data_IF_336804542494
#
_entry.id   IF_336804542494
#
_cell.length_a   1.000
_cell.length_b   1.000
_cell.length_c   1.000
_cell.angle_alpha   90.00
_cell.angle_beta   90.00
_cell.angle_gamma   90.00
#
_symmetry.space_group_name_H-M   'P 1'
#
loop_
_entity.id
_entity.type
_entity.pdbx_description
1 polymer ?
#
# COMPACT_ATOMS: atom_id res chain seq x y z
N UNK A 1 -7.43 25.22 -48.87
CA UNK A 1 -7.38 23.92 -49.59
C UNK A 1 -6.90 22.43 -48.67
N UNK A 2 -8.02 22.15 -48.18
CA UNK A 2 -8.14 21.21 -47.61
C UNK A 2 -8.06 19.72 -48.57
N UNK A 3 -7.16 18.98 -47.84
CA UNK A 3 -7.43 17.42 -47.59
C UNK A 3 -6.29 16.55 -47.14
N UNK A 4 -6.37 16.08 -45.58
CA UNK A 4 -6.67 15.06 -45.25
C UNK A 4 -5.46 13.99 -45.62
N UNK A 5 -4.68 13.68 -44.83
CA UNK A 5 -3.69 12.43 -44.99
C UNK A 5 -4.38 11.52 -43.66
N UNK A 6 -5.48 10.71 -44.71
CA UNK A 6 -5.48 9.39 -44.03
C UNK A 6 -4.56 8.72 -43.70
N UNK A 7 -4.95 8.05 -42.43
CA UNK A 7 -4.04 6.47 -42.06
C UNK A 7 -4.92 5.67 -42.55
N UNK A 8 -4.20 4.53 -42.96
CA UNK A 8 -4.56 3.37 -43.17
C UNK A 8 -4.19 2.18 -41.83
N UNK A 9 -4.65 1.59 -41.49
CA UNK A 9 -5.00 0.29 -40.42
C UNK A 9 -6.07 0.06 -41.04
N UNK A 10 -5.95 -1.57 -42.08
CA UNK A 10 -7.33 -2.04 -42.18
C UNK A 10 -7.20 -3.01 -42.80
N UNK A 11 -6.62 -4.16 -42.36
CA UNK A 11 -6.47 -5.44 -43.35
C UNK A 11 -6.83 -6.49 -42.26
N UNK A 12 -8.01 -7.60 -42.22
CA UNK A 12 -8.21 -8.46 -41.68
C UNK A 12 -6.66 -9.64 -41.43
N UNK A 13 -5.77 -9.11 -42.22
CA UNK A 13 -4.10 -9.75 -42.10
C UNK A 13 -3.34 -9.14 -41.47
N UNK A 14 -3.27 -8.28 -41.14
CA UNK A 14 -2.56 -7.28 -40.19
C UNK A 14 -2.86 -7.91 -38.48
N UNK A 15 -4.06 -7.47 -38.33
CA UNK A 15 -4.52 -7.47 -36.88
C UNK A 15 -3.79 -9.58 -36.69
N UNK A 16 -4.02 -10.27 -37.62
CA UNK A 16 -3.75 -11.94 -37.52
C UNK A 16 -2.02 -11.99 -38.03
N UNK A 17 -1.71 -10.89 -38.00
CA UNK A 17 0.38 -10.97 -38.31
C UNK A 17 0.56 -10.63 -36.24
N UNK A 18 0.21 -9.45 -35.94
CA UNK A 18 0.23 -8.96 -34.44
C UNK A 18 -0.05 -9.89 -33.63
N UNK A 19 -1.04 -10.24 -33.47
CA UNK A 19 -1.73 -11.66 -32.81
C UNK A 19 -0.38 -12.59 -33.24
N UNK A 20 0.17 -13.58 -34.37
CA UNK A 20 0.55 -14.04 -34.53
C UNK A 20 2.54 -13.88 -33.73
N UNK A 21 2.45 -12.29 -33.59
CA UNK A 21 3.53 -11.74 -33.17
C UNK A 21 3.57 -11.98 -31.69
N UNK A 22 2.72 -11.61 -31.16
CA UNK A 22 2.50 -11.61 -29.51
C UNK A 22 2.62 -12.67 -28.89
N UNK A 23 2.23 -14.08 -30.04
CA UNK A 23 1.66 -15.13 -29.53
C UNK A 23 3.06 -16.03 -29.40
N UNK A 24 4.04 -15.65 -30.42
CA UNK A 24 5.60 -15.46 -30.66
C UNK A 24 6.24 -15.35 -29.26
N UNK A 25 6.24 -13.98 -29.25
CA UNK A 25 7.01 -13.35 -27.71
C UNK A 25 6.22 -14.28 -26.69
N UNK A 26 4.82 -14.55 -26.52
CA UNK A 26 4.16 -14.97 -24.93
C UNK A 26 5.16 -17.04 -25.38
N UNK A 27 5.54 -17.56 -26.40
CA UNK A 27 6.23 -18.67 -26.41
C UNK A 27 7.56 -18.67 -25.88
N UNK A 28 8.11 -17.32 -26.60
CA UNK A 28 9.65 -17.23 -25.82
C UNK A 28 9.93 -16.64 -24.98
N UNK A 29 8.80 -15.73 -23.78
CA UNK A 29 9.00 -15.86 -22.93
C UNK A 29 8.70 -17.05 -21.83
N UNK A 30 7.33 -18.14 -22.12
CA UNK A 30 7.56 -18.95 -21.21
C UNK A 30 8.47 -20.30 -21.81
N UNK A 31 9.25 -20.27 -22.85
CA UNK A 31 10.67 -21.04 -22.87
C UNK A 31 11.72 -20.71 -22.29
N UNK A 32 11.45 -18.99 -22.21
CA UNK A 32 13.19 -18.66 -21.17
C UNK A 32 12.62 -19.06 -19.41
N UNK A 33 11.56 -18.88 -19.31
CA UNK A 33 11.11 -19.53 -17.96
C UNK A 33 11.14 -20.60 -17.29
N UNK A 34 11.25 -21.78 -18.71
CA UNK A 34 11.22 -23.15 -19.06
C UNK A 34 12.80 -23.30 -18.57
N UNK A 35 13.61 -22.75 -19.34
CA UNK A 35 15.10 -22.91 -19.67
C UNK A 35 15.90 -22.34 -18.39
N UNK A 36 15.16 -21.68 -17.51
CA UNK A 36 16.10 -20.97 -16.32
C UNK A 36 16.27 -21.98 -15.53
N UNK A 37 15.84 -23.04 -14.77
CA UNK A 37 15.78 -24.01 -14.13
C UNK A 37 17.47 -24.38 -13.26
N UNK A 38 18.35 -23.82 -14.29
CA UNK A 38 19.64 -24.12 -13.33
C UNK A 38 20.61 -23.22 -13.65
N UNK A 39 20.15 -22.12 -13.81
CA UNK A 39 20.96 -20.93 -13.60
C UNK A 39 20.42 -19.23 -13.21
N UNK A 40 19.63 -19.33 -12.00
CA UNK A 40 18.90 -18.47 -11.34
C UNK A 40 18.86 -18.99 -10.04
N UNK A 41 19.71 -18.88 -8.83
CA UNK A 41 19.15 -18.35 -7.47
C UNK A 41 18.64 -17.60 -7.10
N UNK A 42 17.62 -17.71 -6.46
CA UNK A 42 16.01 -16.89 -5.66
C UNK A 42 15.55 -16.36 -6.80
N UNK A 43 14.51 -16.91 -7.42
CA UNK A 43 13.20 -16.14 -8.25
C UNK A 43 12.17 -17.22 -7.35
N UNK A 44 12.23 -18.46 -7.58
CA UNK A 44 11.55 -19.10 -6.79
C UNK A 44 10.86 -19.32 -5.14
N UNK A 45 11.96 -19.13 -4.37
CA UNK A 45 12.18 -19.10 -3.06
C UNK A 45 11.31 -17.46 -2.98
N UNK A 46 11.66 -16.39 -3.80
CA UNK A 46 10.54 -15.40 -3.61
C UNK A 46 8.80 -15.35 -3.73
N UNK A 47 8.32 -16.37 -4.45
CA UNK A 47 7.32 -16.51 -4.87
C UNK A 47 6.66 -17.35 -3.54
N UNK A 48 7.23 -17.78 -2.80
CA UNK A 48 6.68 -18.56 -1.32
C UNK A 48 6.98 -17.79 -0.46
N UNK A 49 7.85 -16.49 -0.17
CA UNK A 49 7.77 -15.20 0.20
C UNK A 49 6.72 -14.46 -0.01
N UNK A 50 5.21 -14.76 0.04
CA UNK A 50 4.43 -14.05 -0.66
C UNK A 50 3.29 -14.50 0.36
N UNK A 51 3.48 -14.40 1.55
CA UNK A 51 2.44 -13.97 2.50
C UNK A 51 2.61 -12.55 3.18
N UNK A 52 4.13 -11.67 2.62
CA UNK A 52 4.52 -10.76 3.18
C UNK A 52 4.26 -9.26 2.44
N UNK A 53 3.16 -9.78 1.07
CA UNK A 53 2.56 -7.99 0.48
C UNK A 53 1.21 -7.84 1.65
N UNK A 54 0.85 -7.32 2.29
CA UNK A 54 -0.52 -6.58 2.89
C UNK A 54 -1.50 -6.32 2.03
N UNK A 55 -2.72 -6.53 2.75
CA UNK A 55 -3.54 -5.60 1.80
C UNK A 55 -3.54 -4.36 0.75
N UNK A 56 -3.94 -3.91 -0.31
CA UNK A 56 -4.18 -2.64 -1.09
C UNK A 56 -3.96 -1.82 0.04
N UNK A 57 -4.95 -1.68 0.88
CA UNK A 57 -5.15 -1.13 2.09
C UNK A 57 -4.66 -0.82 2.93
N UNK A 58 -3.70 -1.77 3.18
CA UNK A 58 -2.64 -1.90 4.30
C UNK A 58 -1.40 -1.04 3.25
N UNK A 59 -0.79 -1.02 2.07
CA UNK A 59 0.12 -0.98 1.51
C UNK A 59 -0.53 0.75 1.19
N UNK A 60 -1.66 1.20 1.03
CA UNK A 60 -1.95 2.62 1.05
C UNK A 60 -1.48 3.68 2.46
N UNK A 61 -2.31 2.71 3.82
CA UNK A 61 -1.59 3.46 4.74
C UNK A 61 -0.29 3.47 4.45
N UNK A 62 0.53 2.64 4.33
CA UNK A 62 1.87 2.42 4.58
C UNK A 62 2.18 3.65 3.42
N UNK A 63 1.61 3.81 2.61
CA UNK A 63 2.04 5.37 1.23
C UNK A 63 1.99 6.11 2.33
N UNK A 64 0.49 6.49 2.35
CA UNK A 64 0.60 7.83 3.57
C UNK A 64 1.19 8.20 4.74
N UNK A 65 1.69 7.66 5.51
CA UNK A 65 2.78 7.22 6.36
C UNK A 65 4.08 7.93 5.70
N UNK A 66 4.68 7.21 4.79
CA UNK A 66 5.96 7.57 4.04
C UNK A 66 5.91 8.85 3.23
N UNK A 67 4.46 9.31 2.62
CA UNK A 67 4.50 10.73 2.18
C UNK A 67 4.25 11.76 3.53
N UNK A 68 3.99 11.34 4.50
CA UNK A 68 3.87 12.25 5.68
C UNK A 68 5.70 12.32 5.82
N UNK A 69 6.44 11.50 5.96
CA UNK A 69 7.60 11.37 6.64
C UNK A 69 8.28 12.01 5.56
N UNK A 70 8.30 12.20 4.26
CA UNK A 70 8.81 12.71 3.23
C UNK A 70 8.61 14.63 3.55
N UNK A 71 7.70 14.41 4.17
CA UNK A 71 6.58 15.92 4.02
C UNK A 71 7.93 16.59 5.20
N UNK A 72 8.41 15.56 6.43
CA UNK A 72 8.84 16.08 7.63
C UNK A 72 9.97 16.48 7.30
N UNK A 73 10.73 15.63 6.22
CA UNK A 73 12.23 15.73 5.85
C UNK A 73 12.50 16.88 5.07
N UNK A 74 11.85 17.46 3.96
CA UNK A 74 11.65 18.43 2.84
C UNK A 74 11.45 19.54 3.24
N UNK A 75 10.39 19.54 4.40
CA UNK A 75 9.69 20.65 5.11
C UNK A 75 9.89 20.76 6.63
N UNK A 76 9.83 21.96 6.88
CA UNK A 76 9.54 22.41 8.38
C UNK A 76 8.72 21.25 9.30
N UNK A 77 9.35 20.36 10.05
CA UNK A 77 8.44 19.17 10.52
C UNK A 77 7.70 20.08 11.75
N UNK A 78 7.72 21.04 12.23
CA UNK A 78 6.78 22.17 13.30
C UNK A 78 5.26 22.29 12.15
N UNK A 79 5.35 22.00 11.14
CA UNK A 79 4.25 22.59 9.89
C UNK A 79 3.15 21.03 9.99
N UNK A 80 3.53 19.82 10.25
CA UNK A 80 3.08 18.67 10.14
C UNK A 80 2.41 17.92 11.33
N UNK A 81 1.36 17.80 11.64
CA UNK A 81 1.24 16.81 12.74
C UNK A 81 -0.62 15.90 13.40
N UNK A 82 -0.56 14.84 12.88
CA UNK A 82 -1.77 14.40 12.63
C UNK A 82 -1.41 13.06 13.74
N UNK A 83 -0.94 12.99 15.03
CA UNK A 83 -0.50 12.02 15.59
C UNK A 83 -1.45 11.03 15.65
N UNK A 84 -2.84 11.24 15.78
CA UNK A 84 -3.96 10.38 16.30
C UNK A 84 -4.09 9.36 14.84
N UNK A 85 -3.67 9.93 13.49
CA UNK A 85 -4.13 9.70 11.90
C UNK A 85 -2.94 8.85 11.92
N UNK A 86 -1.67 9.08 12.18
CA UNK A 86 -0.19 8.31 12.11
C UNK A 86 -0.96 6.72 12.98
N UNK A 87 -1.03 7.10 14.20
CA UNK A 87 -1.60 5.98 15.07
C UNK A 87 -2.03 5.10 14.58
N UNK A 88 -3.09 5.55 14.20
CA UNK A 88 -4.51 4.19 13.23
C UNK A 88 -3.83 4.05 12.01
N UNK A 89 -3.28 4.46 10.91
CA UNK A 89 -2.79 4.32 9.84
C UNK A 89 -1.48 3.01 9.90
N UNK A 90 -0.36 2.87 11.12
CA UNK A 90 0.47 2.22 11.62
C UNK A 90 -0.15 0.60 12.18
N UNK A 91 -0.73 0.91 13.00
CA UNK A 91 -1.63 -0.49 13.72
C UNK A 91 -2.81 -0.42 12.47
N UNK A 92 -3.28 -0.32 11.55
CA UNK A 92 -4.38 -0.82 10.47
C UNK A 92 -3.12 -1.56 9.81
N UNK A 93 -2.06 -1.13 9.01
CA UNK A 93 -1.19 -2.15 8.28
C UNK A 93 -0.78 -2.86 9.16
N UNK A 94 -0.33 -2.61 10.42
CA UNK A 94 1.09 -3.56 11.15
C UNK A 94 -0.40 -4.61 11.82
N UNK A 95 -1.78 -4.59 11.92
CA UNK A 95 -2.81 -5.80 11.83
C UNK A 95 -3.42 -6.88 10.15
N UNK A 96 -3.03 -5.77 9.43
CA UNK A 96 -3.07 -6.31 7.88
C UNK A 96 -1.93 -7.46 7.40
N UNK A 97 -0.82 -7.36 8.42
CA UNK A 97 0.80 -7.95 8.27
C UNK A 97 1.04 -8.98 9.23
N UNK A 98 0.23 -9.17 10.46
CA UNK A 98 -0.21 -9.40 11.13
C UNK A 98 1.24 -9.09 12.23
N UNK A 99 1.53 -8.32 11.92
CA UNK A 99 2.45 -7.55 12.94
C UNK A 99 1.73 -7.29 14.48
N UNK A 100 2.67 -7.53 15.47
CA UNK A 100 2.51 -6.75 16.65
C UNK A 100 2.91 -5.43 17.35
N UNK A 101 2.28 -4.41 17.50
CA UNK A 101 2.46 -3.06 17.89
C UNK A 101 2.88 -2.97 19.21
N UNK A 102 3.85 -2.81 19.98
CA UNK A 102 4.08 -2.28 21.06
C UNK A 102 3.67 -0.76 21.53
N UNK A 103 3.01 0.20 22.80
CA UNK A 103 3.32 1.21 22.94
C UNK A 103 4.19 2.15 22.85
N UNK A 104 5.72 1.86 22.96
CA UNK A 104 7.03 2.31 22.25
C UNK A 104 6.77 2.88 21.05
N UNK A 105 6.80 1.35 20.22
CA UNK A 105 6.87 1.81 18.90
C UNK A 105 5.41 2.41 18.08
N UNK A 106 4.46 2.55 18.70
CA UNK A 106 3.31 3.71 18.66
C UNK A 106 3.44 4.90 18.68
N UNK A 107 4.14 5.27 19.71
CA UNK A 107 4.68 5.99 20.12
C UNK A 107 5.67 7.16 18.92
N UNK A 108 6.46 6.13 18.51
CA UNK A 108 6.99 6.82 17.36
C UNK A 108 6.79 7.22 16.26
N UNK A 109 5.84 6.02 16.25
CA UNK A 109 4.90 5.87 14.57
C UNK A 109 4.23 7.43 14.82
N UNK A 110 3.53 7.87 15.90
CA UNK A 110 2.59 9.37 16.08
C UNK A 110 3.46 10.25 15.85
N UNK A 111 5.20 10.47 15.74
CA UNK A 111 5.91 11.58 15.28
C UNK A 111 5.60 13.06 15.96
N UNK A 112 5.45 12.63 17.02
CA UNK A 112 5.69 13.69 18.91
C UNK A 112 6.01 13.54 19.78
N UNK A 113 6.50 14.48 20.79
CA UNK A 113 7.31 13.83 22.14
C UNK A 113 5.95 12.19 22.85
N UNK A 114 6.69 11.67 23.14
CA UNK A 114 6.16 10.85 24.33
C UNK A 114 5.29 10.80 24.64
N UNK A 115 5.07 12.05 26.14
CA UNK A 115 4.42 11.97 27.13
C UNK A 115 2.73 12.59 26.20
N UNK A 116 2.75 13.51 24.86
CA UNK A 116 2.02 13.82 23.90
C UNK A 116 1.55 12.49 23.26
N UNK A 117 2.34 11.19 22.53
CA UNK A 117 1.89 9.81 22.02
C UNK A 117 0.93 9.44 23.62
N UNK A 118 1.46 9.30 24.66
CA UNK A 118 0.79 8.91 25.49
C UNK A 118 -0.75 9.08 25.82
N UNK A 119 -0.79 10.44 26.04
CA UNK A 119 -2.56 11.21 26.06
C UNK A 119 -3.42 10.84 24.80
N UNK A 120 -2.61 10.82 23.78
CA UNK A 120 -3.55 10.39 22.58
C UNK A 120 -3.87 8.64 23.09
N UNK A 121 -3.11 7.69 22.86
CA UNK A 121 -3.22 6.29 23.40
C UNK A 121 -4.21 6.56 24.31
N UNK A 122 -4.02 7.12 25.71
CA UNK A 122 -4.67 7.05 26.46
C UNK A 122 -6.55 7.55 26.50
N UNK A 123 -6.42 8.88 25.84
CA UNK A 123 -8.03 8.93 24.79
C UNK A 123 -8.42 8.14 24.19
N UNK A 124 -7.56 8.02 22.97
CA UNK A 124 -8.13 6.40 22.10
C UNK A 124 -8.73 5.36 22.45
N UNK A 125 -8.23 4.89 24.04
CA UNK A 125 -8.17 3.76 24.38
C UNK A 125 -9.69 3.58 25.48
N UNK A 126 -9.83 4.90 25.69
CA UNK A 126 -10.52 5.57 26.81
C UNK A 126 -12.36 5.46 25.38
N UNK A 127 -11.71 6.10 23.99
CA UNK A 127 -13.01 5.77 23.45
C UNK A 127 -13.41 4.97 22.99
N UNK A 128 -12.69 3.53 22.99
CA UNK A 128 -12.74 2.45 22.68
C UNK A 128 -12.44 1.84 21.01
N UNK A 129 -11.58 3.28 20.85
CA UNK A 129 -10.43 3.32 19.28
C UNK A 129 -9.82 1.88 19.00
N UNK A 130 -8.91 2.22 20.46
CA UNK A 130 -7.82 1.13 20.74
C UNK A 130 -7.63 0.03 21.93
N UNK A 131 -7.24 -1.03 21.43
CA UNK A 131 -7.52 -2.26 22.91
C UNK A 131 -5.87 -2.32 23.31
N UNK A 132 -5.78 -2.23 24.43
CA UNK A 132 -4.58 -2.43 25.05
C UNK A 132 -4.60 -3.61 25.68
N UNK A 133 -3.53 -4.59 25.38
CA UNK A 133 -3.58 -5.89 26.13
C UNK A 133 -1.92 -5.89 27.02
N UNK A 134 -1.58 -5.95 27.95
CA UNK A 134 -0.03 -6.51 28.64
C UNK A 134 0.10 -7.73 27.78
N UNK A 135 1.41 -7.77 27.65
CA UNK A 135 2.35 -8.56 27.54
C UNK A 135 2.55 -9.98 28.60
N UNK A 136 2.17 -11.18 27.76
CA UNK A 136 2.46 -12.09 29.17
C UNK A 136 3.57 -12.51 29.73
N UNK A 137 4.99 -12.24 28.82
CA UNK A 137 6.02 -12.76 28.83
C UNK A 137 6.76 -11.21 29.42
N UNK A 138 6.61 -10.23 29.02
CA UNK A 138 7.23 -9.03 30.00
C UNK A 138 6.20 -7.89 30.53
N UNK A 139 6.17 -7.58 31.60
CA UNK A 139 5.27 -6.71 32.45
C UNK A 139 5.50 -5.55 32.26
N UNK A 140 6.77 -5.01 31.05
CA UNK A 140 7.11 -3.96 30.88
C UNK A 140 6.40 -3.44 29.51
N UNK A 141 6.05 -4.06 28.78
CA UNK A 141 5.56 -4.04 27.52
C UNK A 141 4.17 -4.39 27.23
N UNK A 142 3.40 -3.26 26.99
CA UNK A 142 2.05 -3.55 26.68
C UNK A 142 2.18 -3.78 24.52
N UNK A 143 0.96 -4.57 24.29
CA UNK A 143 0.66 -4.71 23.24
C UNK A 143 -0.59 -3.42 22.82
N UNK A 144 -0.85 -3.08 21.74
CA UNK A 144 -1.83 -2.15 20.83
C UNK A 144 -2.27 -2.47 19.62
N UNK A 145 -3.25 -2.60 19.88
CA UNK A 145 -4.15 -2.94 18.58
C UNK A 145 -5.46 -2.04 18.00
N UNK A 146 -5.84 -1.96 17.13
CA UNK A 146 -7.35 -1.49 16.97
C UNK A 146 -8.55 -1.77 16.99
N UNK A 147 -9.37 -1.48 18.04
CA UNK A 147 -10.80 -1.99 18.00
C UNK A 147 -10.89 -2.87 16.74
N UNK A 148 -11.70 -3.85 16.95
CA UNK A 148 -11.88 -5.02 15.58
C UNK A 148 -13.22 -4.11 14.59
N UNK A 149 -13.84 -3.20 15.43
CA UNK A 149 -15.28 -2.22 14.70
C UNK A 149 -14.29 -1.51 13.68
N UNK A 150 -13.24 -0.78 14.83
CA UNK A 150 -12.73 0.76 14.27
C UNK A 150 -11.75 0.25 13.02
N UNK A 151 -10.88 -1.04 13.22
CA UNK A 151 -10.14 -1.52 11.96
C UNK A 151 -10.91 -1.56 10.60
N UNK A 152 -12.15 -2.45 10.62
CA UNK A 152 -13.25 -2.97 9.73
C UNK A 152 -13.54 -1.33 9.29
N UNK A 153 -13.67 -0.10 9.97
CA UNK A 153 -13.85 1.57 8.79
C UNK A 153 -13.00 2.00 8.49
N UNK A 154 -11.57 1.74 9.01
CA UNK A 154 -10.34 1.83 8.73
C UNK A 154 -10.27 1.40 7.19
N UNK A 155 -10.34 -0.44 7.15
CA UNK A 155 -10.21 -0.62 5.72
C UNK A 155 -11.25 -0.59 4.93
N UNK A 156 -12.43 0.29 5.35
CA UNK A 156 -13.78 0.50 4.40
C UNK A 156 -12.95 2.12 3.80
N UNK A 157 -12.50 2.78 4.91
CA UNK A 157 -12.35 4.13 4.48
C UNK A 157 -10.91 4.20 3.01
N UNK A 158 -10.54 3.22 3.49
CA UNK A 158 -8.90 3.27 2.82
C UNK A 158 -9.09 2.80 1.22
N UNK A 159 -9.73 1.54 1.32
CA UNK A 159 -10.99 0.98 0.02
C UNK A 159 -11.03 1.96 -0.88
N UNK A 160 -12.03 2.90 -0.25
CA UNK A 160 -12.74 3.94 -0.81
C UNK A 160 -11.61 4.80 -1.78
N UNK A 161 -10.85 5.36 -0.62
CA UNK A 161 -9.62 6.54 -1.14
C UNK A 161 -8.59 5.48 -2.01
N UNK A 162 -8.54 4.08 -1.85
CA UNK A 162 -7.48 3.51 -2.85
C UNK A 162 -8.56 3.68 -4.42
N UNK A 163 -9.69 3.17 -4.69
CA UNK A 163 -10.88 3.21 -5.53
C UNK A 163 -10.42 4.53 -5.75
N UNK A 164 -10.48 5.91 -5.86
CA UNK A 164 -10.69 7.11 -6.26
C UNK A 164 -9.35 7.45 -6.67
N UNK A 165 -8.39 7.05 -5.76
CA UNK A 165 -6.93 7.30 -6.85
C UNK A 165 -6.93 6.60 -8.22
N UNK A 166 -7.07 5.49 -7.77
CA UNK A 166 -7.14 4.39 -9.26
C UNK A 166 -8.15 4.81 -10.46
N UNK A 167 -9.50 5.56 -10.28
CA UNK A 167 -10.29 6.27 -11.05
C UNK A 167 -9.73 7.11 -11.51
N UNK A 168 -9.01 8.17 -10.73
CA UNK A 168 -8.22 9.35 -10.96
C UNK A 168 -6.84 9.13 -11.65
N UNK A 169 -6.15 8.53 -11.69
CA UNK A 169 -5.34 8.03 -12.90
C UNK A 169 -5.59 7.39 -14.27
N UNK A 170 -6.98 6.80 -13.95
CA UNK A 170 -7.54 6.35 -15.04
C UNK A 170 -8.27 7.45 -16.40
N UNK A 171 -8.57 8.37 -15.08
CA UNK A 171 -9.27 9.53 -15.71
C UNK A 171 -8.29 10.39 -16.87
N UNK A 172 -7.36 10.48 -16.27
CA UNK A 172 -6.44 11.19 -16.95
C UNK A 172 -5.54 10.98 -18.41
N UNK A 173 -5.85 9.18 -18.56
CA UNK A 173 -6.10 8.79 -20.05
C UNK A 173 -6.83 8.86 -21.08
N UNK A 174 -7.88 9.45 -20.70
CA UNK A 174 -8.75 9.66 -21.82
C UNK A 174 -9.12 10.98 -22.45
N UNK A 175 -7.80 12.03 -21.40
CA UNK A 175 -7.96 13.67 -22.23
C UNK A 175 -6.72 13.81 -23.06
N UNK A 176 -5.67 12.92 -23.11
CA UNK A 176 -4.17 13.47 -23.61
C UNK A 176 -4.63 12.43 -25.06
N UNK A 177 -5.52 11.42 -25.50
CA UNK A 177 -6.40 11.38 -26.84
C UNK A 177 -7.05 11.55 -27.73
N UNK A 178 -7.61 12.77 -27.12
CA UNK A 178 -8.81 13.84 -27.91
C UNK A 178 -7.78 15.01 -28.71
#
# INVERSE_FOLDING_TARGET
>A
MLDRVSSPLEGPDDISASLRETARMLEQIASLLASGKDQCPDVLQHVQKNKAVGSPESQLARYFLRRRRQRERSLDVSLFGEPAWDMLLDLFAASEENVSVSVSSLCIAAGVPGSTAFRWIADMTKRGILIQQPDPSDRRRNWVTLAPTFRERMRQFLRLDAMELIAFSYGRRVVESG
#
